data_IF_236566956360
#
_entry.id   IF_236566956360
#
_cell.length_a   1.000
_cell.length_b   1.000
_cell.length_c   1.000
_cell.angle_alpha   90.00
_cell.angle_beta   90.00
_cell.angle_gamma   90.00
#
_symmetry.space_group_name_H-M   'P 1'
#
loop_
_entity.id
_entity.type
_entity.pdbx_description
1 polymer ?
#
# COMPACT_ATOMS: atom_id res chain seq x y z
N UNK A 1 7.53 -10.47 -13.88
CA UNK A 1 8.55 -10.30 -13.06
C UNK A 1 9.59 -9.10 -13.39
N UNK A 2 9.71 -8.20 -13.11
CA UNK A 2 10.57 -7.67 -12.80
C UNK A 2 9.58 -5.99 -14.25
N UNK A 3 8.80 -6.04 -14.64
CA UNK A 3 8.05 -5.30 -15.31
C UNK A 3 6.73 -4.13 -14.89
N UNK A 4 6.94 -4.68 -12.81
CA UNK A 4 6.28 -3.51 -11.94
C UNK A 4 5.15 -4.22 -12.24
N UNK A 5 4.17 -5.16 -13.02
CA UNK A 5 3.29 -5.38 -12.51
C UNK A 5 2.82 -6.80 -11.93
N UNK A 6 2.11 -6.83 -11.04
CA UNK A 6 2.05 -8.08 -10.24
C UNK A 6 1.08 -9.12 -10.77
N UNK A 7 1.21 -10.07 -11.52
CA UNK A 7 0.84 -10.60 -12.13
C UNK A 7 0.87 -12.37 -11.57
N UNK A 8 -0.30 -13.42 -11.97
CA UNK A 8 -0.73 -14.75 -11.65
C UNK A 8 0.22 -15.24 -11.52
N UNK A 9 0.76 -15.93 -10.07
CA UNK A 9 2.18 -16.60 -9.80
C UNK A 9 3.05 -15.55 -9.07
N UNK A 10 2.87 -14.31 -8.90
CA UNK A 10 3.76 -13.18 -8.13
C UNK A 10 2.78 -12.97 -7.08
N UNK A 11 3.77 -12.49 -6.00
CA UNK A 11 3.48 -11.76 -4.90
C UNK A 11 3.81 -10.41 -4.70
N UNK A 12 4.47 -9.69 -5.68
CA UNK A 12 5.38 -9.05 -5.99
C UNK A 12 6.16 -8.24 -7.15
N UNK A 13 5.83 -7.25 -7.63
CA UNK A 13 6.77 -6.70 -8.59
C UNK A 13 7.22 -5.10 -8.45
N UNK A 14 8.16 -4.72 -7.87
CA UNK A 14 9.09 -3.66 -8.07
C UNK A 14 9.52 -3.46 -9.32
N UNK A 15 9.68 -3.97 -10.62
CA UNK A 15 9.76 -3.41 -12.23
C UNK A 15 11.01 -2.55 -12.24
N UNK A 16 12.14 -1.73 -11.36
CA UNK A 16 12.54 -0.59 -11.71
C UNK A 16 11.68 0.47 -10.78
N UNK A 17 11.03 0.41 -10.16
CA UNK A 17 10.08 1.45 -9.36
C UNK A 17 11.14 2.41 -8.50
N UNK A 18 11.36 3.16 -7.90
CA UNK A 18 11.96 4.10 -6.58
C UNK A 18 11.75 3.43 -5.43
N UNK A 19 12.76 3.05 -4.85
CA UNK A 19 12.90 2.62 -3.38
C UNK A 19 11.90 3.08 -2.13
N UNK A 20 11.68 4.24 -2.71
CA UNK A 20 10.50 5.08 -1.82
C UNK A 20 8.86 4.42 -1.91
N UNK A 21 8.82 3.97 -3.08
CA UNK A 21 7.58 2.98 -3.91
C UNK A 21 7.50 1.74 -3.67
N UNK A 22 8.57 1.00 -3.80
CA UNK A 22 8.66 -0.24 -3.90
C UNK A 22 10.22 -0.83 -3.18
N UNK A 23 9.95 -1.75 -2.07
CA UNK A 23 11.53 -2.29 -1.62
C UNK A 23 11.67 -3.49 -2.52
N UNK A 24 12.63 -3.77 -2.90
CA UNK A 24 13.46 -4.89 -2.85
C UNK A 24 13.92 -5.83 -1.94
N UNK A 25 14.32 -5.00 -0.56
CA UNK A 25 14.12 -6.25 0.38
C UNK A 25 13.38 -6.87 0.93
N UNK A 26 11.95 -6.44 0.70
CA UNK A 26 10.34 -7.12 0.63
C UNK A 26 10.25 -8.04 -0.45
N UNK A 27 10.46 -7.30 -1.61
CA UNK A 27 10.36 -8.12 -2.69
C UNK A 27 11.83 -8.90 -3.24
N UNK A 28 11.61 -10.09 -4.07
CA UNK A 28 12.72 -10.75 -4.29
C UNK A 28 12.74 -9.81 -5.96
N UNK A 29 13.34 -9.41 -6.34
CA UNK A 29 13.06 -9.04 -7.77
C UNK A 29 13.50 -10.52 -8.87
N UNK A 30 13.85 -11.18 -8.51
CA UNK A 30 14.60 -12.31 -9.25
C UNK A 30 13.36 -13.58 -9.58
N UNK A 31 12.26 -13.47 -8.20
CA UNK A 31 11.60 -14.14 -8.64
C UNK A 31 10.30 -13.56 -7.91
N UNK A 32 9.96 -12.45 -7.89
CA UNK A 32 8.78 -11.92 -7.86
C UNK A 32 8.12 -12.23 -6.52
N UNK A 33 8.90 -12.78 -5.35
CA UNK A 33 8.20 -13.36 -4.29
C UNK A 33 8.58 -12.57 -3.03
N UNK A 34 7.65 -12.23 -1.89
CA UNK A 34 7.80 -11.92 -0.51
C UNK A 34 9.41 -12.35 -0.44
N UNK A 35 9.87 -11.42 0.11
CA UNK A 35 10.70 -11.93 0.88
C UNK A 35 10.66 -12.96 2.55
N UNK A 36 11.50 -13.47 3.38
CA UNK A 36 11.31 -14.36 4.37
C UNK A 36 10.71 -13.60 5.57
N UNK A 37 8.90 -13.04 6.03
CA UNK A 37 8.99 -12.86 6.75
C UNK A 37 7.85 -11.55 6.12
N UNK A 38 8.16 -11.03 5.36
CA UNK A 38 7.86 -9.79 4.12
C UNK A 38 6.68 -10.16 3.95
N UNK A 39 5.02 -8.97 4.26
CA UNK A 39 3.53 -9.20 4.27
C UNK A 39 3.60 -8.14 3.19
N UNK A 40 4.02 -7.31 2.72
CA UNK A 40 4.28 -6.09 1.34
C UNK A 40 5.51 -5.71 0.99
N UNK A 41 5.40 -5.08 -0.15
CA UNK A 41 6.25 -4.79 -0.61
C UNK A 41 6.03 -3.23 -1.38
N UNK A 42 4.82 -2.68 -1.30
CA UNK A 42 4.38 -1.50 -1.95
C UNK A 42 2.84 -0.74 -1.49
N UNK A 43 2.48 -0.04 -1.61
CA UNK A 43 1.19 0.16 -1.49
C UNK A 43 1.55 1.60 0.36
N UNK A 44 0.42 2.54 0.52
CA UNK A 44 0.19 3.42 1.30
C UNK A 44 0.27 2.50 2.88
N UNK A 45 -0.20 1.53 2.60
CA UNK A 45 -0.72 0.84 4.47
C UNK A 45 0.33 -0.22 4.55
N UNK A 46 1.72 -0.22 3.72
CA UNK A 46 2.75 -0.79 3.66
C UNK A 46 3.68 -0.14 4.18
N UNK A 47 4.66 -0.79 5.68
CA UNK A 47 5.78 -0.12 5.90
C UNK A 47 6.94 -0.44 5.35
N UNK A 48 7.18 0.14 4.08
CA UNK A 48 8.52 -0.42 3.22
C UNK A 48 9.70 -0.61 3.82
N UNK A 49 10.49 -0.18 4.87
CA UNK A 49 11.56 -0.05 5.70
C UNK A 49 11.37 -1.45 6.26
N UNK A 50 10.08 -1.99 7.23
CA UNK A 50 10.01 -3.09 7.64
C UNK A 50 9.19 -4.63 7.19
N UNK A 51 8.73 -4.23 5.99
CA UNK A 51 7.87 -4.93 5.22
C UNK A 51 6.62 -5.60 5.29
N UNK A 52 5.74 -4.56 6.61
CA UNK A 52 5.09 -5.17 7.23
C UNK A 52 4.08 -3.85 7.20
N UNK A 53 2.70 -5.35 6.84
CA UNK A 53 1.36 -4.08 7.11
C UNK A 53 1.29 -3.23 8.00
N UNK A 54 0.93 -1.90 8.02
CA UNK A 54 0.67 -1.44 8.83
C UNK A 54 -0.86 -1.44 9.81
N UNK A 55 -0.66 -1.30 10.77
CA UNK A 55 -1.99 -1.23 11.87
C UNK A 55 -2.99 -0.99 11.40
N UNK A 56 -4.09 -1.43 11.37
CA UNK A 56 -5.58 -0.67 11.56
C UNK A 56 -5.60 0.71 12.05
N UNK A 57 -6.66 1.38 11.53
CA UNK A 57 -6.95 2.37 12.00
C UNK A 57 -5.58 3.28 11.93
N UNK A 58 -4.49 3.00 11.37
CA UNK A 58 -2.96 4.07 10.87
C UNK A 58 -3.56 4.60 9.39
N UNK A 59 -3.61 6.42 8.93
CA UNK A 59 -3.76 7.30 8.75
C UNK A 59 -2.84 7.14 7.44
N UNK A 60 -3.51 6.90 6.27
CA UNK A 60 -2.58 6.53 4.98
C UNK A 60 -3.24 7.87 4.12
N UNK A 61 -3.83 8.22 4.02
CA UNK A 61 -4.27 9.38 3.15
C UNK A 61 -5.04 10.59 4.27
N UNK A 62 -4.17 11.34 4.46
CA UNK A 62 -4.77 12.75 5.30
C UNK A 62 -6.77 13.09 4.52
N UNK A 63 -7.48 13.65 5.52
CA UNK A 63 -8.52 14.48 4.26
C UNK A 63 -7.41 15.99 4.03
N UNK A 64 -8.45 16.04 3.00
CA UNK A 64 -7.43 17.26 1.91
C UNK A 64 -8.89 18.71 2.58
N UNK A 65 -10.01 18.08 2.31
CA UNK A 65 -10.76 19.31 3.04
C UNK A 65 -11.80 18.53 3.86
N UNK A 66 -12.69 19.68 4.55
CA UNK A 66 -13.81 19.40 5.34
C UNK A 66 -14.59 17.98 4.63
N UNK A 67 -15.35 18.30 3.19
CA UNK A 67 -15.92 17.38 2.73
C UNK A 67 -15.00 15.88 2.49
N UNK A 68 -13.78 15.79 2.55
CA UNK A 68 -13.10 14.53 2.56
C UNK A 68 -12.84 14.01 3.45
N UNK A 69 -12.93 12.54 3.40
CA UNK A 69 -12.82 11.71 5.04
C UNK A 69 -11.07 11.41 5.03
N UNK A 70 -10.87 11.17 5.86
CA UNK A 70 -9.34 10.60 5.83
C UNK A 70 -9.52 9.41 5.76
N UNK A 71 -8.74 8.42 5.01
CA UNK A 71 -8.49 6.74 4.90
C UNK A 71 -7.47 6.50 5.72
N UNK A 72 -7.64 5.27 6.45
CA UNK A 72 -6.92 4.06 7.29
C UNK A 72 -6.85 3.29 6.57
N UNK A 73 -5.88 2.50 7.02
CA UNK A 73 -5.48 1.31 6.93
C UNK A 73 -6.35 -0.04 7.44
N UNK A 74 -6.67 -0.81 7.04
CA UNK A 74 -7.27 -2.05 7.50
C UNK A 74 -6.87 -3.31 8.50
N UNK A 75 -5.14 -3.04 8.55
CA UNK A 75 -4.51 -3.74 8.94
C UNK A 75 -4.31 -5.32 8.06
N UNK A 76 -4.78 -5.65 7.12
CA UNK A 76 -5.12 -6.67 6.19
C UNK A 76 -4.82 -6.40 5.13
N UNK A 77 -4.33 -5.42 4.69
CA UNK A 77 -4.04 -4.87 2.94
C UNK A 77 -3.43 -3.80 3.40
N UNK A 78 -2.35 -4.03 1.84
CA UNK A 78 -1.14 -2.84 1.71
C UNK A 78 -1.76 -1.59 0.76
N UNK A 79 -2.99 -2.32 0.29
CA UNK A 79 -4.17 -0.83 -0.22
C UNK A 79 -4.71 0.10 0.93
N UNK A 80 -4.56 1.74 0.47
CA UNK A 80 -5.43 2.45 1.28
C UNK A 80 -6.99 2.56 0.60
N UNK A 81 -7.73 2.21 1.15
CA UNK A 81 -8.84 2.10 0.40
C UNK A 81 -9.64 3.56 0.87
N UNK A 82 -9.76 4.08 -0.39
CA UNK A 82 -10.44 5.38 0.01
C UNK A 82 -11.97 5.84 0.45
N UNK A 83 -12.42 6.68 1.39
CA UNK A 83 -13.60 7.02 2.25
C UNK A 83 -14.09 7.67 1.54
N UNK A 84 -15.61 7.61 1.15
CA UNK A 84 -16.22 9.20 0.86
C UNK A 84 -17.48 9.66 1.80
N UNK A 85 -17.56 11.07 1.72
CA UNK A 85 -18.77 10.63 2.69
C UNK A 85 -20.05 10.54 1.37
N UNK A 86 -21.10 10.30 2.39
CA UNK A 86 -22.27 10.15 1.52
C UNK A 86 -22.82 11.52 0.97
N UNK A 87 -23.38 11.36 -0.20
CA UNK A 87 -24.04 12.49 -0.81
C UNK A 87 -25.21 13.24 -0.52
N UNK A 88 -24.73 14.15 -0.42
CA UNK A 88 -25.28 15.51 0.44
C UNK A 88 -25.02 15.81 1.72
N UNK A 89 -23.64 15.14 2.18
CA UNK A 89 -23.01 15.37 3.33
C UNK A 89 -22.63 17.47 3.18
N UNK A 90 -23.37 18.18 4.20
CA UNK A 90 -23.16 19.52 4.42
C UNK A 90 -21.70 19.53 4.66
N UNK A 91 -20.79 20.50 3.87
CA UNK A 91 -19.18 20.75 3.51
C UNK A 91 -19.52 22.41 3.89
N UNK A 92 -18.14 22.80 4.28
CA UNK A 92 -18.45 24.47 4.34
C UNK A 92 -16.94 25.05 3.76
#
# INVERSE_FOLDING_TARGET
CGDGLVTTGEDCDCGGLKNDLCSNTCCDPKTCKFTTGSQCSTGLCCDIGSCLLKAAKKVCRPSQHDCDVEDVCDGQSNFCTDFVKPDGYMCQ
#
